data_IF_174047346353
#
_entry.id   IF_174047346353
#
_cell.length_a   1.000
_cell.length_b   1.000
_cell.length_c   1.000
_cell.angle_alpha   90.00
_cell.angle_beta   90.00
_cell.angle_gamma   90.00
#
_symmetry.space_group_name_H-M   'P 1'
#
loop_
_entity.id
_entity.type
_entity.pdbx_description
1 polymer ?
#
# COMPACT_ATOMS: atom_id res chain seq x y z
N UNK A 1 -26.92 26.13 -26.69
CA UNK A 1 -25.76 25.06 -26.69
C UNK A 1 -24.25 25.42 -26.05
N UNK A 2 -24.04 24.78 -25.59
CA UNK A 2 -22.02 25.18 -25.16
C UNK A 2 -21.71 24.96 -26.29
N UNK A 3 -20.44 26.11 -26.19
CA UNK A 3 -19.75 25.82 -27.59
C UNK A 3 -18.46 24.61 -27.32
N UNK A 4 -17.67 24.27 -28.10
CA UNK A 4 -16.71 23.23 -28.42
C UNK A 4 -15.85 23.09 -27.34
N UNK A 5 -15.17 24.65 -26.88
CA UNK A 5 -14.68 24.95 -25.43
C UNK A 5 -15.12 24.74 -24.17
N UNK A 6 -16.39 24.62 -24.28
CA UNK A 6 -17.37 24.66 -22.60
C UNK A 6 -17.64 23.34 -22.69
N UNK A 7 -17.81 22.18 -23.57
CA UNK A 7 -18.06 20.61 -23.56
C UNK A 7 -16.03 20.12 -23.28
N UNK A 8 -15.44 20.89 -24.14
CA UNK A 8 -13.82 20.23 -23.29
C UNK A 8 -13.61 20.62 -21.89
N UNK A 9 -13.71 21.53 -21.57
CA UNK A 9 -13.76 22.23 -19.99
C UNK A 9 -14.22 20.95 -19.53
N UNK A 10 -15.73 21.05 -19.25
CA UNK A 10 -16.55 20.37 -18.70
C UNK A 10 -16.33 18.78 -18.31
N UNK A 11 -15.77 18.32 -19.55
CA UNK A 11 -15.08 17.30 -19.78
C UNK A 11 -14.24 16.77 -19.14
N UNK A 12 -13.02 17.45 -19.08
CA UNK A 12 -12.07 17.75 -18.28
C UNK A 12 -12.09 17.56 -16.81
N UNK A 13 -12.58 18.61 -16.62
CA UNK A 13 -12.83 18.57 -15.08
C UNK A 13 -13.38 17.34 -14.54
N UNK A 14 -14.34 16.91 -15.36
CA UNK A 14 -15.01 15.29 -14.92
C UNK A 14 -14.20 14.00 -15.09
N UNK A 15 -13.06 13.94 -16.01
CA UNK A 15 -12.13 13.54 -15.99
C UNK A 15 -10.96 13.54 -14.85
N UNK A 16 -11.17 14.62 -14.46
CA UNK A 16 -9.68 15.00 -13.25
C UNK A 16 -10.73 14.65 -11.84
N UNK A 17 -11.94 15.01 -11.78
CA UNK A 17 -12.59 14.34 -10.78
C UNK A 17 -12.39 12.97 -10.62
N UNK A 18 -12.96 12.49 -11.38
CA UNK A 18 -12.72 11.02 -11.89
C UNK A 18 -11.86 10.26 -11.46
N UNK A 19 -10.35 10.92 -11.73
CA UNK A 19 -9.39 10.44 -11.28
C UNK A 19 -9.24 10.53 -9.63
N UNK A 20 -8.94 12.00 -9.38
CA UNK A 20 -9.24 12.08 -7.57
C UNK A 20 -9.85 11.28 -7.00
N UNK A 21 -11.14 10.86 -7.48
CA UNK A 21 -12.49 10.04 -6.40
C UNK A 21 -11.30 8.70 -6.54
N UNK A 22 -10.54 8.12 -7.54
CA UNK A 22 -9.95 7.11 -8.03
C UNK A 22 -8.90 6.79 -6.83
N UNK A 23 -8.19 7.79 -7.14
CA UNK A 23 -6.75 7.54 -5.88
C UNK A 23 -7.56 7.43 -4.75
N UNK A 24 -8.12 8.53 -3.83
CA UNK A 24 -9.35 8.37 -2.80
C UNK A 24 -9.30 6.61 -1.98
N UNK A 25 -10.51 6.17 -3.17
CA UNK A 25 -10.32 4.80 -2.88
C UNK A 25 -9.36 4.37 -2.60
N UNK A 26 -8.28 4.17 -3.68
CA UNK A 26 -7.45 3.37 -3.62
C UNK A 26 -6.56 3.44 -2.21
N UNK A 27 -6.33 4.77 -2.05
CA UNK A 27 -5.44 4.78 -0.99
C UNK A 27 -6.12 4.09 0.45
N UNK A 28 -7.48 4.58 0.35
CA UNK A 28 -8.23 3.87 1.32
C UNK A 28 -8.57 2.43 1.19
N UNK A 29 -8.31 1.93 0.18
CA UNK A 29 -8.17 0.05 0.49
C UNK A 29 -7.02 -0.18 1.06
N UNK A 30 -5.68 0.73 0.51
CA UNK A 30 -4.65 0.63 0.70
C UNK A 30 -4.06 0.25 2.23
N UNK A 31 -5.00 1.68 2.82
CA UNK A 31 -4.74 1.69 4.39
C UNK A 31 -5.41 0.84 5.29
N UNK A 32 -6.64 0.21 4.64
CA UNK A 32 -7.43 -0.56 5.75
C UNK A 32 -6.90 -1.76 5.01
N UNK A 33 -6.57 -2.77 4.07
CA UNK A 33 -6.78 -4.30 3.94
C UNK A 33 -5.35 -4.72 5.46
N UNK A 34 -6.50 -5.37 5.60
CA UNK A 34 -5.47 -6.01 6.85
C UNK A 34 -5.86 -8.10 6.57
N UNK A 35 -4.47 -8.12 7.16
CA UNK A 35 -4.25 -9.49 6.97
C UNK A 35 -5.07 -10.32 8.14
N UNK A 36 -6.09 -11.71 7.52
CA UNK A 36 -6.73 -12.08 8.19
C UNK A 36 -6.20 -13.33 9.26
N UNK A 37 -5.61 -14.17 10.19
CA UNK A 37 -5.66 -15.45 10.58
C UNK A 37 -6.33 -16.14 9.85
N UNK A 38 -5.75 -17.30 9.33
CA UNK A 38 -5.71 -18.63 8.15
C UNK A 38 -5.60 -18.25 7.07
N UNK A 39 -5.39 -16.95 6.41
CA UNK A 39 -5.43 -15.82 5.12
C UNK A 39 -4.36 -16.50 4.35
N UNK A 40 -3.98 -16.04 3.28
CA UNK A 40 -3.01 -16.97 2.18
C UNK A 40 -1.96 -15.32 2.20
N UNK A 41 -0.89 -15.19 2.93
CA UNK A 41 -0.09 -14.27 2.91
C UNK A 41 0.18 -13.34 1.53
N UNK A 42 0.52 -14.30 0.72
CA UNK A 42 1.32 -14.40 -0.65
C UNK A 42 -0.01 -13.21 -1.34
N UNK A 43 -1.57 -13.95 -1.24
CA UNK A 43 -2.54 -13.07 -1.70
C UNK A 43 -2.75 -11.67 -1.14
N UNK A 44 -1.87 -11.33 -0.18
CA UNK A 44 -2.66 -10.31 1.02
C UNK A 44 -1.37 -9.38 0.03
N UNK A 45 0.17 -9.99 0.25
CA UNK A 45 0.66 -9.08 -0.41
C UNK A 45 0.61 -8.45 -2.10
N UNK A 46 0.40 -9.55 -2.71
CA UNK A 46 -0.08 -9.30 -3.99
C UNK A 46 -1.43 -8.39 -4.50
N UNK A 47 -2.01 -8.33 -3.29
CA UNK A 47 -3.34 -7.46 -3.12
C UNK A 47 -2.61 -5.69 -2.96
N UNK A 48 -1.85 -5.93 -1.94
CA UNK A 48 -1.32 -4.36 -1.76
C UNK A 48 -0.43 -3.78 -2.67
N UNK A 49 0.18 -4.80 -3.30
CA UNK A 49 1.33 -4.52 -4.53
C UNK A 49 0.24 -4.28 -5.67
N UNK A 50 -0.65 -4.57 -5.65
CA UNK A 50 -1.41 -3.85 -6.66
C UNK A 50 -2.37 -3.04 -6.59
N UNK A 51 -2.59 -2.68 -5.38
CA UNK A 51 -2.79 -1.50 -5.10
C UNK A 51 -2.05 -0.08 -5.23
N UNK A 52 -0.80 -0.57 -5.03
CA UNK A 52 0.63 0.14 -4.90
C UNK A 52 0.71 0.49 -6.49
N UNK A 53 0.72 -0.47 -7.16
CA UNK A 53 1.28 -0.49 -8.63
C UNK A 53 -0.16 0.70 -9.14
N UNK A 54 -1.29 0.54 -9.11
CA UNK A 54 -2.51 1.02 -9.58
C UNK A 54 -2.56 2.77 -8.97
N UNK A 55 -1.32 3.16 -7.68
CA UNK A 55 -1.85 4.08 -7.43
C UNK A 55 -0.43 5.01 -8.22
N UNK A 56 0.59 4.38 -8.41
CA UNK A 56 1.92 4.71 -8.86
C UNK A 56 1.42 5.15 -10.24
N UNK A 57 0.14 4.11 -11.47
CA UNK A 57 0.05 4.64 -12.90
C UNK A 57 -0.64 5.97 -12.63
N UNK A 58 -1.75 6.44 -11.56
CA UNK A 58 -1.92 7.51 -11.29
C UNK A 58 -1.45 8.72 -11.08
N UNK A 59 0.06 8.25 -10.77
CA UNK A 59 0.60 9.55 -10.35
C UNK A 59 1.01 9.96 -9.30
N UNK A 60 -0.05 8.69 -7.93
CA UNK A 60 -0.23 8.92 -6.74
C UNK A 60 0.75 8.04 -6.16
N UNK A 61 2.07 8.38 -6.10
CA UNK A 61 3.46 7.76 -5.65
C UNK A 61 3.06 7.62 -4.03
N UNK A 62 3.65 6.05 -3.47
CA UNK A 62 3.61 5.38 -2.33
C UNK A 62 5.15 5.38 -2.03
N UNK A 63 5.73 5.54 -1.53
CA UNK A 63 7.39 4.92 -1.22
C UNK A 63 7.09 3.78 -0.47
N UNK A 64 8.49 3.42 -0.95
CA UNK A 64 8.71 1.52 -0.20
C UNK A 64 8.53 1.81 1.12
N UNK A 65 9.05 2.86 1.93
CA UNK A 65 9.01 2.90 3.04
C UNK A 65 7.87 3.25 3.44
N UNK A 66 6.70 3.59 3.20
CA UNK A 66 5.43 4.07 3.52
C UNK A 66 4.71 2.64 3.23
N UNK A 67 4.88 2.04 2.15
CA UNK A 67 4.30 0.86 1.78
C UNK A 67 4.43 -0.40 2.74
N UNK A 68 5.93 -0.90 3.13
CA UNK A 68 6.61 -1.39 4.59
C UNK A 68 5.54 -1.18 5.60
N UNK A 69 5.76 0.14 5.88
CA UNK A 69 4.63 0.41 7.61
C UNK A 69 3.10 0.07 6.98
N UNK A 70 2.52 -0.07 5.87
CA UNK A 70 1.59 -0.40 5.28
C UNK A 70 1.14 -2.15 5.77
N UNK A 71 2.36 -2.70 4.97
CA UNK A 71 2.32 -3.84 5.43
C UNK A 71 2.18 -4.68 6.27
N UNK A 72 3.19 -3.56 7.10
CA UNK A 72 3.38 -4.77 8.98
C UNK A 72 2.28 -3.89 9.83
N UNK A 73 1.27 -2.54 9.49
CA UNK A 73 0.47 -2.62 10.34
C UNK A 73 -0.55 -3.47 9.98
N UNK A 74 -0.91 -3.69 8.39
CA UNK A 74 -2.25 -4.60 8.75
C UNK A 74 -1.59 -6.31 8.75
N UNK A 75 -0.70 -6.21 9.37
CA UNK A 75 -0.14 -7.78 9.91
C UNK A 75 0.05 -7.86 11.22
N UNK A 76 0.18 -6.71 11.95
CA UNK A 76 0.24 -6.72 13.75
C UNK A 76 -0.76 -7.50 14.42
N UNK A 77 -1.58 -7.75 13.80
CA UNK A 77 -2.58 -8.55 15.20
C UNK A 77 -2.10 -10.12 14.98
N UNK A 78 -1.59 -10.40 13.59
CA UNK A 78 -1.56 -11.78 13.17
C UNK A 78 -0.15 -12.42 13.43
N UNK A 79 0.82 -11.37 13.15
CA UNK A 79 2.43 -11.63 12.86
C UNK A 79 2.94 -10.80 13.56
N UNK A 80 2.56 -10.40 15.27
CA UNK A 80 3.29 -9.68 16.03
C UNK A 80 4.78 -9.61 16.11
N UNK A 81 5.18 -10.94 16.19
CA UNK A 81 6.42 -11.46 16.08
C UNK A 81 7.37 -10.02 15.37
N UNK A 82 7.23 -10.54 14.23
CA UNK A 82 7.39 -9.99 12.82
C UNK A 82 7.57 -8.30 13.27
N UNK A 83 6.43 -7.68 13.48
CA UNK A 83 6.06 -6.26 13.36
C UNK A 83 7.43 -5.71 14.95
N UNK A 84 7.09 -6.64 15.84
CA UNK A 84 8.32 -5.96 16.43
C UNK A 84 9.59 -6.03 16.18
N UNK A 85 10.01 -7.19 15.09
CA UNK A 85 11.26 -7.44 15.00
C UNK A 85 12.05 -5.98 14.19
N UNK A 86 10.82 -5.51 13.50
CA UNK A 86 11.10 -4.55 12.41
C UNK A 86 10.80 -2.88 13.55
N UNK A 87 10.61 -2.91 14.54
CA UNK A 87 10.34 -1.91 15.51
C UNK A 87 11.80 -1.77 16.11
N UNK A 88 12.52 -2.99 16.01
CA UNK A 88 13.66 -2.75 17.07
C UNK A 88 15.21 -1.96 16.47
N UNK A 89 15.55 -1.36 17.16
CA UNK A 89 17.12 -0.67 16.54
C UNK A 89 18.03 -1.52 15.28
N UNK A 90 18.13 -2.77 15.61
CA UNK A 90 18.62 -3.77 14.63
C UNK A 90 18.40 -3.70 13.38
N UNK A 91 16.78 -3.70 13.39
CA UNK A 91 16.32 -3.52 11.68
C UNK A 91 16.33 -2.15 11.45
N UNK A 92 15.86 -1.12 12.11
CA UNK A 92 15.79 0.25 11.49
C UNK A 92 17.37 0.35 11.56
N UNK A 93 18.14 0.03 10.51
CA UNK A 93 19.68 0.41 10.19
C UNK A 93 19.63 1.76 10.46
N UNK A 94 20.73 2.45 11.60
CA UNK A 94 21.41 3.62 12.12
C UNK A 94 20.46 4.75 11.47
N UNK A 95 19.65 5.47 12.01
CA UNK A 95 18.91 6.62 11.32
C UNK A 95 17.38 6.53 10.46
N UNK A 96 17.34 5.07 9.94
CA UNK A 96 16.16 4.94 9.00
C UNK A 96 14.97 4.82 9.94
N UNK A 97 13.89 5.50 9.75
CA UNK A 97 12.87 6.03 10.27
C UNK A 97 11.98 4.70 9.04
N UNK A 98 12.26 4.14 8.46
CA UNK A 98 10.99 3.38 7.74
C UNK A 98 12.11 2.06 7.32
N UNK A 99 10.72 0.56 7.51
CA UNK A 99 11.69 -0.37 7.32
C UNK A 99 12.23 -0.67 5.92
N UNK A 100 12.41 -1.37 5.58
CA UNK A 100 12.91 -1.66 3.73
C UNK A 100 12.22 -2.64 3.49
N UNK A 101 11.49 -2.41 2.62
CA UNK A 101 10.18 -3.31 1.57
C UNK A 101 10.34 -4.35 1.18
N UNK A 102 11.76 -5.02 0.53
CA UNK A 102 12.13 -5.78 0.71
C UNK A 102 11.95 -7.05 1.90
N UNK A 103 13.15 -6.18 2.39
CA UNK A 103 13.24 -7.16 3.46
C UNK A 103 11.87 -7.49 4.92
N UNK A 104 10.76 -6.64 4.41
CA UNK A 104 9.78 -6.68 4.91
C UNK A 104 8.36 -8.06 4.41
N UNK A 105 8.65 -8.01 3.10
CA UNK A 105 8.13 -8.93 2.25
C UNK A 105 8.58 -10.79 2.03
N UNK A 106 10.10 -10.78 2.51
CA UNK A 106 10.82 -11.79 2.32
C UNK A 106 10.32 -12.31 4.05
N UNK A 107 10.57 -11.50 5.13
CA UNK A 107 10.28 -11.56 6.08
C UNK A 107 8.80 -12.34 6.27
N UNK A 108 7.83 -12.06 6.47
CA UNK A 108 6.51 -12.10 6.33
C UNK A 108 5.79 -13.26 5.47
N UNK A 109 6.48 -14.00 4.35
CA UNK A 109 6.70 -14.84 3.12
C UNK A 109 7.43 -16.67 4.40
N UNK A 110 8.69 -16.18 4.48
CA UNK A 110 9.38 -16.77 5.36
C UNK A 110 8.47 -17.56 7.22
N UNK A 111 7.83 -16.04 7.14
CA UNK A 111 6.92 -16.64 8.68
C UNK A 111 5.99 -17.50 8.27
N UNK A 112 5.23 -17.27 7.55
CA UNK A 112 3.66 -17.97 7.20
C UNK A 112 4.08 -19.42 6.60
N UNK A 113 5.46 -19.50 6.01
CA UNK A 113 5.65 -20.73 5.52
C UNK A 113 6.14 -21.83 6.69
N UNK A 114 6.10 -20.98 8.04
CA UNK A 114 6.27 -21.95 9.29
C UNK A 114 5.09 -22.02 10.40
N UNK A 115 4.23 -21.36 10.00
CA UNK A 115 3.09 -21.07 10.60
C UNK A 115 1.92 -22.68 10.21
#
# INVERSE_FOLDING_TARGET
>A
MLNGHDMWVAFEKDKTKRAFASVIRLRKELYTTIFRVGGDMDKYLEKLEDLHRQLASMNAIITDGEMANVILQGAETTHRSVVRLFNSPNMMGAGKLEPDLDVVLNTLRGEAERD
#
